data_IF_775209253611
#
_entry.id   IF_775209253611
#
_cell.length_a   1.000
_cell.length_b   1.000
_cell.length_c   1.000
_cell.angle_alpha   90.00
_cell.angle_beta   90.00
_cell.angle_gamma   90.00
#
_symmetry.space_group_name_H-M   'P 1'
#
loop_
_entity.id
_entity.type
_entity.pdbx_description
1 polymer ?
#
# COMPACT_ATOMS: atom_id res chain seq x y z
N UNK A 1 23.32 -29.77 -18.96
CA UNK A 1 23.50 -28.50 -18.71
C UNK A 1 22.72 -27.58 -19.10
N UNK A 2 22.00 -27.66 -20.11
CA UNK A 2 20.44 -27.03 -20.45
C UNK A 2 19.58 -27.27 -19.12
N UNK A 3 19.57 -28.59 -18.14
CA UNK A 3 18.47 -28.77 -17.82
C UNK A 3 18.71 -27.32 -16.44
N UNK A 4 20.37 -27.22 -15.97
CA UNK A 4 20.69 -25.96 -15.06
C UNK A 4 20.22 -24.43 -15.20
N UNK A 5 20.40 -24.14 -16.44
CA UNK A 5 20.03 -23.16 -16.88
C UNK A 5 18.40 -23.12 -17.14
N UNK A 6 17.32 -23.77 -17.30
CA UNK A 6 15.66 -23.82 -17.09
C UNK A 6 15.65 -23.56 -15.48
N UNK A 7 16.32 -24.30 -14.95
CA UNK A 7 16.06 -24.43 -13.10
C UNK A 7 16.12 -23.04 -13.15
N UNK A 8 17.42 -22.35 -12.63
CA UNK A 8 17.79 -21.02 -12.59
C UNK A 8 16.74 -20.23 -12.98
N UNK A 9 16.08 -20.16 -14.32
CA UNK A 9 15.67 -19.12 -14.76
C UNK A 9 13.82 -19.08 -14.19
N UNK A 10 13.44 -21.11 -13.70
CA UNK A 10 12.66 -20.94 -13.23
C UNK A 10 12.86 -20.56 -11.62
N UNK A 11 13.45 -20.47 -10.58
CA UNK A 11 13.82 -20.05 -9.74
C UNK A 11 13.92 -18.30 -9.49
N UNK A 12 14.37 -18.20 -10.57
CA UNK A 12 14.21 -16.74 -10.91
C UNK A 12 12.91 -15.44 -10.47
N UNK A 13 12.18 -15.98 -11.94
CA UNK A 13 11.06 -16.04 -11.96
C UNK A 13 10.26 -15.96 -10.85
N UNK A 14 10.08 -17.09 -10.20
CA UNK A 14 9.59 -17.81 -9.02
C UNK A 14 9.79 -16.64 -8.11
N UNK A 15 10.82 -16.32 -7.84
CA UNK A 15 11.65 -15.03 -6.51
C UNK A 15 11.05 -13.99 -7.05
N UNK A 16 10.81 -13.56 -8.27
CA UNK A 16 10.28 -12.27 -8.86
C UNK A 16 9.14 -12.07 -8.58
N UNK A 17 7.95 -13.00 -8.73
CA UNK A 17 6.47 -13.19 -8.25
C UNK A 17 6.21 -13.12 -6.91
N UNK A 18 7.53 -13.94 -6.31
CA UNK A 18 7.08 -14.01 -4.52
C UNK A 18 7.04 -12.78 -4.00
N UNK A 19 8.04 -11.86 -4.35
CA UNK A 19 8.54 -10.61 -3.89
C UNK A 19 7.19 -9.50 -3.87
N UNK A 20 7.12 -9.47 -5.29
CA UNK A 20 5.87 -8.85 -6.49
C UNK A 20 4.08 -9.12 -4.84
N UNK A 21 4.46 -10.62 -5.03
CA UNK A 21 3.17 -10.93 -4.01
C UNK A 21 3.30 -10.67 -2.79
N UNK A 22 4.32 -10.53 -1.81
CA UNK A 22 4.33 -10.50 -0.65
C UNK A 22 4.64 -8.42 -0.04
N UNK A 23 5.04 -8.43 -1.20
CA UNK A 23 4.64 -6.70 -1.51
C UNK A 23 2.98 -5.95 -1.39
N UNK A 24 2.33 -6.87 -2.42
CA UNK A 24 0.96 -6.48 -2.37
C UNK A 24 0.24 -7.29 -0.94
N UNK A 25 0.41 -8.53 -0.93
CA UNK A 25 0.04 -8.76 0.75
C UNK A 25 0.20 -7.72 1.93
N UNK A 26 1.56 -7.45 2.30
CA UNK A 26 2.38 -6.50 3.04
C UNK A 26 1.25 -5.37 3.14
N UNK A 27 1.29 -4.47 1.70
CA UNK A 27 0.01 -3.40 1.68
C UNK A 27 -1.02 -3.91 2.09
N UNK A 28 -1.73 -4.62 1.75
CA UNK A 28 -3.28 -5.50 2.44
C UNK A 28 -3.60 -5.60 3.26
N UNK A 29 -2.55 -6.08 4.10
CA UNK A 29 -2.34 -6.67 5.71
C UNK A 29 -2.65 -5.13 6.36
N UNK A 30 -1.95 -4.14 5.84
CA UNK A 30 -1.71 -2.81 6.47
C UNK A 30 -3.57 -1.82 6.46
N UNK A 31 -3.78 -2.19 4.84
CA UNK A 31 -5.03 -1.58 4.39
C UNK A 31 -6.32 -2.19 5.75
N UNK A 32 -6.05 -3.64 5.70
CA UNK A 32 -6.93 -4.41 6.52
C UNK A 32 -7.10 -3.98 8.46
N UNK A 33 -5.81 -3.79 8.33
CA UNK A 33 -5.67 -3.42 9.90
C UNK A 33 -6.01 -1.94 10.11
N UNK A 34 -5.93 -0.92 9.20
CA UNK A 34 -6.24 -0.06 9.46
C UNK A 34 -8.22 0.42 9.54
N UNK A 35 -8.66 -0.46 8.40
CA UNK A 35 -9.80 -0.43 7.98
C UNK A 35 -10.09 -1.35 9.56
N UNK A 36 -9.82 -2.43 10.12
CA UNK A 36 -10.54 -3.36 11.31
C UNK A 36 -10.78 -1.96 12.44
N UNK A 37 -9.21 -0.92 12.78
CA UNK A 37 -9.41 -0.30 13.88
C UNK A 37 -10.73 0.71 13.97
N UNK A 38 -11.80 1.08 12.81
CA UNK A 38 -13.16 1.68 12.68
C UNK A 38 -14.15 0.62 13.05
N UNK A 39 -13.64 -0.61 13.00
CA UNK A 39 -15.19 -1.49 13.50
C UNK A 39 -14.47 -3.31 12.66
N UNK A 40 -14.90 -4.11 13.21
CA UNK A 40 -14.65 -5.00 12.72
C UNK A 40 -15.52 -5.51 11.97
N UNK A 41 -16.85 -5.32 12.14
CA UNK A 41 -18.06 -5.36 11.55
C UNK A 41 -17.97 -4.94 10.30
N UNK A 42 -17.98 -5.77 9.32
CA UNK A 42 -18.24 -5.24 7.25
C UNK A 42 -19.14 -4.76 7.09
N UNK A 43 -20.30 -5.33 8.05
CA UNK A 43 -21.74 -4.63 8.14
C UNK A 43 -21.56 -2.88 8.37
N UNK A 44 -20.75 -2.57 9.09
CA UNK A 44 -21.29 -1.42 9.61
C UNK A 44 -20.07 -0.23 9.22
N UNK A 45 -18.89 -1.24 8.58
CA UNK A 45 -17.43 -0.34 8.14
C UNK A 45 -17.54 -0.78 6.88
N UNK A 46 -17.35 0.22 5.81
CA UNK A 46 -17.90 0.34 4.38
C UNK A 46 -16.11 0.29 4.38
N UNK A 47 -15.31 0.73 4.50
CA UNK A 47 -13.91 0.45 4.43
C UNK A 47 -13.26 -0.94 4.75
N UNK A 48 -13.88 -1.79 5.57
CA UNK A 48 -13.22 -3.24 6.10
C UNK A 48 -13.87 -4.09 4.28
N UNK A 49 -14.79 -3.43 4.02
CA UNK A 49 -15.72 -4.09 2.98
C UNK A 49 -14.64 -3.87 1.73
N UNK A 50 -14.38 -2.99 1.77
CA UNK A 50 -13.59 -2.88 0.85
C UNK A 50 -12.21 -3.43 0.58
N UNK A 51 -11.22 -3.11 1.43
CA UNK A 51 -10.05 -4.00 2.06
C UNK A 51 -10.48 -5.76 1.98
N UNK A 52 -11.44 -5.44 2.13
CA UNK A 52 -11.49 -7.34 2.47
C UNK A 52 -11.56 -7.91 1.14
N UNK A 53 -12.46 -7.52 0.38
CA UNK A 53 -12.44 -7.52 -1.36
C UNK A 53 -11.39 -7.62 -2.02
N UNK A 54 -10.43 -6.51 -1.35
CA UNK A 54 -9.22 -6.67 -2.50
C UNK A 54 -8.44 -7.72 -1.68
N UNK A 55 -8.58 -8.00 -0.32
CA UNK A 55 -7.30 -9.57 -0.05
C UNK A 55 -7.90 -10.60 -0.48
N UNK A 56 -9.57 -10.82 -0.79
CA UNK A 56 -9.83 -11.87 -1.58
C UNK A 56 -9.61 -12.25 -2.98
N UNK A 57 -9.42 -10.79 -4.11
CA UNK A 57 -8.73 -10.74 -5.20
C UNK A 57 -7.62 -10.77 -5.39
N UNK A 58 -6.90 -10.94 -4.17
CA UNK A 58 -5.78 -11.04 -4.50
C UNK A 58 -4.78 -12.41 -3.86
N UNK A 59 -6.47 -13.31 -3.92
CA UNK A 59 -6.44 -14.56 -3.52
C UNK A 59 -5.47 -14.67 -2.00
N UNK A 60 -5.80 -13.65 -0.74
CA UNK A 60 -5.19 -13.87 0.29
C UNK A 60 -5.84 -14.52 1.59
N UNK A 61 -5.10 -16.05 1.89
CA UNK A 61 -5.91 -16.89 2.16
C UNK A 61 -6.50 -16.24 3.50
N UNK A 62 -7.96 -17.17 4.45
CA UNK A 62 -8.41 -16.43 4.96
C UNK A 62 -7.60 -16.44 6.55
N UNK A 63 -7.26 -17.80 6.30
CA UNK A 63 -6.34 -17.31 8.01
C UNK A 63 -5.63 -16.04 8.38
N UNK A 64 -5.07 -15.38 7.22
CA UNK A 64 -4.25 -14.18 7.38
C UNK A 64 -5.59 -13.63 7.45
N UNK A 65 -6.53 -13.24 7.24
CA UNK A 65 -7.75 -12.27 7.15
C UNK A 65 -8.37 -12.23 8.77
N UNK A 66 -8.56 -13.60 8.67
CA UNK A 66 -8.91 -13.83 10.05
C UNK A 66 -8.23 -13.24 11.71
N UNK A 67 -6.96 -13.41 11.35
CA UNK A 67 -5.87 -13.13 12.19
C UNK A 67 -5.61 -12.06 12.17
N UNK A 68 -5.74 -11.04 11.56
CA UNK A 68 -5.75 -9.33 11.52
C UNK A 68 -6.72 -8.88 12.15
N UNK A 69 -8.36 -9.25 11.46
CA UNK A 69 -9.00 -9.21 11.95
C UNK A 69 -9.22 -9.17 14.14
N UNK A 70 -8.86 -10.41 14.33
CA UNK A 70 -8.67 -10.78 15.93
C UNK A 70 -7.66 -10.18 16.37
N UNK A 71 -6.44 -9.29 15.49
CA UNK A 71 -5.96 -8.80 16.20
C UNK A 71 -6.41 -7.18 16.69
N UNK A 72 -7.29 -6.36 15.14
CA UNK A 72 -7.66 -5.66 15.71
C UNK A 72 -8.87 -5.82 16.83
N UNK A 73 -9.70 -6.60 17.39
CA UNK A 73 -10.42 -6.80 18.08
C UNK A 73 -10.18 -6.90 19.70
N UNK A 74 -9.27 -7.79 19.49
CA UNK A 74 -8.02 -7.65 21.08
C UNK A 74 -7.39 -6.28 21.33
N UNK A 75 -7.18 -4.92 20.25
CA UNK A 75 -7.00 -3.62 20.05
C UNK A 75 -4.94 -3.96 20.58
N UNK A 76 -4.74 -4.78 19.93
CA UNK A 76 -3.36 -5.25 19.35
C UNK A 76 -3.04 -5.02 18.00
N UNK A 77 -1.75 -4.88 17.59
CA UNK A 77 -1.72 -4.23 16.34
C UNK A 77 -0.61 -3.65 16.09
N UNK A 78 0.08 -3.26 14.92
CA UNK A 78 0.71 -1.81 14.54
C UNK A 78 -0.33 -0.88 14.63
N UNK A 79 0.58 -0.05 14.65
CA UNK A 79 -0.32 1.24 14.86
C UNK A 79 0.02 1.84 13.63
N UNK A 80 -0.62 2.35 12.63
CA UNK A 80 -0.32 3.08 10.99
C UNK A 80 -0.63 4.62 11.02
N UNK A 81 0.13 5.41 11.06
CA UNK A 81 -0.12 6.67 10.43
C UNK A 81 -0.82 6.76 8.76
N UNK A 82 -1.73 7.35 8.89
CA UNK A 82 -2.11 7.85 7.22
C UNK A 82 -1.26 9.36 6.71
N UNK A 83 -0.74 8.80 5.80
CA UNK A 83 -0.04 10.27 5.31
C UNK A 83 -0.08 10.58 3.56
N UNK A 84 -0.61 11.78 3.44
CA UNK A 84 -0.63 12.06 2.13
C UNK A 84 0.29 12.93 1.88
N UNK A 85 1.08 12.81 0.71
CA UNK A 85 2.13 13.55 -0.12
C UNK A 85 1.50 14.10 -1.57
N UNK A 86 1.64 15.35 -2.04
CA UNK A 86 1.55 16.05 -3.14
C UNK A 86 2.74 16.25 -3.69
N UNK A 87 2.82 16.40 -4.61
CA UNK A 87 4.29 16.60 -6.43
C UNK A 87 4.18 16.74 -6.85
N UNK A 88 4.82 16.99 -7.93
CA UNK A 88 4.77 16.69 -9.20
C UNK A 88 5.67 15.66 -10.00
N UNK A 89 5.08 14.72 -10.73
CA UNK A 89 6.32 13.66 -11.63
C UNK A 89 6.64 14.39 -12.86
N UNK A 90 7.53 13.77 -13.48
CA UNK A 90 8.53 14.02 -14.76
C UNK A 90 7.42 14.87 -15.69
N UNK A 91 7.76 16.01 -16.18
CA UNK A 91 6.54 16.54 -17.27
C UNK A 91 5.87 17.49 -16.32
N UNK A 92 5.72 17.55 -14.90
CA UNK A 92 4.23 18.33 -14.41
C UNK A 92 3.29 17.65 -13.94
N UNK A 93 3.10 16.00 -14.11
CA UNK A 93 2.32 15.51 -13.62
C UNK A 93 1.81 15.47 -12.50
N UNK A 94 0.54 15.98 -12.04
CA UNK A 94 0.13 15.89 -10.36
C UNK A 94 0.18 14.51 -10.02
N UNK A 95 0.64 14.66 -8.67
CA UNK A 95 0.46 12.97 -8.11
C UNK A 95 0.09 13.20 -7.01
N UNK A 96 -0.74 12.24 -6.65
CA UNK A 96 -1.18 12.28 -4.91
C UNK A 96 -0.55 11.00 -4.37
N UNK A 97 0.29 10.96 -3.13
CA UNK A 97 0.94 9.47 -2.82
C UNK A 97 -0.06 9.24 -1.37
N UNK A 98 -0.55 8.41 -1.28
CA UNK A 98 -1.40 7.89 0.14
C UNK A 98 -0.70 7.31 0.41
N UNK A 99 0.06 6.98 2.00
CA UNK A 99 1.08 6.26 2.71
C UNK A 99 0.74 5.76 3.71
N UNK A 100 0.85 4.72 4.39
CA UNK A 100 0.61 4.08 5.44
C UNK A 100 1.35 3.73 6.33
N UNK A 101 2.21 4.08 7.53
CA UNK A 101 3.45 3.90 7.85
C UNK A 101 3.67 4.22 9.30
N UNK A 102 4.35 3.14 10.45
CA UNK A 102 4.74 2.95 11.53
C UNK A 102 6.04 4.29 11.82
N UNK A 103 6.57 4.83 10.74
CA UNK A 103 7.64 5.96 10.70
C UNK A 103 7.69 6.66 9.64
N UNK A 104 7.35 8.24 10.25
CA UNK A 104 6.83 8.96 9.01
C UNK A 104 7.82 9.38 8.42
N UNK A 105 8.95 9.88 9.35
CA UNK A 105 10.29 10.46 9.04
C UNK A 105 11.19 9.67 8.12
N UNK A 106 10.56 8.65 8.11
CA UNK A 106 11.59 7.55 7.00
C UNK A 106 10.63 7.78 5.57
N UNK A 107 9.52 7.68 5.55
CA UNK A 107 8.72 7.08 4.77
C UNK A 107 8.84 8.72 3.92
N UNK A 108 8.99 10.10 4.67
CA UNK A 108 9.02 11.43 4.34
C UNK A 108 10.24 11.48 3.55
N UNK A 109 11.00 10.53 3.82
CA UNK A 109 12.77 10.95 3.38
C UNK A 109 12.74 9.78 2.11
N UNK A 110 12.09 8.80 2.03
CA UNK A 110 12.04 7.82 1.07
C UNK A 110 11.04 8.79 -0.25
N UNK A 111 9.80 8.61 0.17
CA UNK A 111 8.77 9.78 -0.67
C UNK A 111 9.60 10.77 -1.77
N UNK A 112 10.40 11.36 -0.86
CA UNK A 112 11.14 12.84 -1.47
C UNK A 112 12.05 11.86 -2.30
N UNK A 113 13.30 11.16 -1.72
CA UNK A 113 14.10 10.58 -2.61
C UNK A 113 13.24 9.94 -3.80
N UNK A 114 12.25 9.36 -3.93
CA UNK A 114 11.99 8.71 -4.80
C UNK A 114 10.70 9.86 -5.93
N UNK A 115 10.35 11.00 -5.87
CA UNK A 115 10.01 12.08 -6.88
C UNK A 115 11.19 12.41 -7.19
N UNK A 116 12.66 12.68 -6.72
CA UNK A 116 13.73 13.80 -7.28
C UNK A 116 14.84 12.38 -7.79
N UNK A 117 14.24 11.40 -7.84
CA UNK A 117 15.27 10.33 -8.41
C UNK A 117 14.57 10.17 -9.64
N UNK A 118 13.30 10.32 -9.78
CA UNK A 118 13.02 9.89 -11.49
C UNK A 118 12.22 11.80 -12.32
N UNK A 119 12.71 12.73 -10.93
CA UNK A 119 13.01 13.50 -11.99
C UNK A 119 11.99 14.41 -11.63
N UNK A 120 10.96 14.19 -10.71
CA UNK A 120 9.98 15.04 -10.17
C UNK A 120 10.13 15.78 -8.76
N UNK A 121 9.08 16.31 -7.82
CA UNK A 121 9.43 17.22 -6.69
C UNK A 121 7.94 17.14 -5.85
N UNK A 122 8.80 16.65 -4.82
CA UNK A 122 7.87 17.09 -3.96
C UNK A 122 7.09 18.59 -3.69
N UNK A 123 5.47 18.60 -3.02
CA UNK A 123 5.81 19.96 -2.86
C UNK A 123 4.61 20.09 -1.51
N UNK A 124 4.37 20.90 -1.36
CA UNK A 124 3.31 21.18 0.34
C UNK A 124 2.41 20.45 -0.12
N UNK A 125 1.58 19.97 0.84
CA UNK A 125 0.36 20.01 1.34
C UNK A 125 -0.67 20.61 0.93
N UNK A 126 -1.80 19.77 0.24
CA UNK A 126 -2.61 21.41 -0.68
C UNK A 126 -2.36 21.81 -2.25
N UNK A 127 -0.63 21.58 -2.52
CA UNK A 127 -0.15 22.43 -3.53
C UNK A 127 -0.85 21.56 -4.80
N UNK A 128 -1.59 20.42 -5.13
CA UNK A 128 -1.75 19.50 -6.06
C UNK A 128 -3.36 19.54 -6.09
N UNK A 129 -3.84 18.77 -4.57
CA UNK A 129 -5.31 18.64 -4.60
C UNK A 129 -6.65 19.55 -5.35
N UNK A 130 -6.20 20.45 -4.90
CA UNK A 130 -6.64 21.68 -5.36
C UNK A 130 -6.80 21.63 -7.23
N UNK A 131 -5.78 21.17 -7.95
CA UNK A 131 -5.67 20.64 -9.21
C UNK A 131 -6.91 19.67 -10.06
N UNK A 132 -6.42 18.75 -9.10
CA UNK A 132 -7.09 17.25 -8.95
C UNK A 132 -8.80 17.42 -9.28
N UNK A 133 -8.97 18.07 -7.82
CA UNK A 133 -10.57 18.53 -7.56
C UNK A 133 -11.37 19.09 -8.72
N UNK A 134 -10.58 19.89 -9.78
CA UNK A 134 -11.65 20.60 -10.97
C UNK A 134 -11.29 19.77 -12.08
N UNK A 135 -10.52 18.75 -11.66
CA UNK A 135 -10.93 17.62 -13.14
C UNK A 135 -11.54 16.71 -12.88
N UNK A 136 -12.41 16.65 -11.53
CA UNK A 136 -13.44 15.94 -11.37
C UNK A 136 -14.92 16.77 -11.35
N UNK A 137 -14.82 18.11 -11.46
CA UNK A 137 -15.68 18.60 -11.87
C UNK A 137 -16.22 18.31 -13.35
#
# INVERSE_FOLDING_TARGET
MAGHSKFKNIQHRKGAQDKKRAKIFGRLIKELTVAARGGTDPASNPRLRTALAAARAANMPKDNIDRVIKKAEGGEGEIYDEIRYEGYGPGGTALIVEAMTDNKNRTASEVRAAFSKFGGSLGETGSVSFMLSLIHI
#
